data_IF_791191492128
#
_entry.id   IF_791191492128
#
_cell.length_a   1.000
_cell.length_b   1.000
_cell.length_c   1.000
_cell.angle_alpha   90.00
_cell.angle_beta   90.00
_cell.angle_gamma   90.00
#
_symmetry.space_group_name_H-M   'P 1'
#
loop_
_entity.id
_entity.type
_entity.pdbx_description
1 polymer ?
#
# COMPACT_ATOMS: atom_id res chain seq x y z
N UNK A 1 -39.06 -3.91 -9.86
CA UNK A 1 -39.18 -4.99 -9.41
C UNK A 1 -37.36 -5.23 -8.90
N UNK A 2 -37.18 -5.09 -7.66
CA UNK A 2 -35.22 -4.64 -7.64
C UNK A 2 -34.82 -3.09 -7.08
N UNK A 3 -36.22 -2.13 -6.53
CA UNK A 3 -35.92 -0.99 -6.29
C UNK A 3 -35.27 -0.66 -5.30
N UNK A 4 -35.25 -1.78 -4.68
CA UNK A 4 -34.68 -1.69 -3.07
C UNK A 4 -32.79 -2.31 -3.15
N UNK A 5 -32.56 -2.68 -4.20
CA UNK A 5 -31.27 -3.10 -4.43
C UNK A 5 -30.55 -2.08 -4.83
N UNK A 6 -29.25 -1.97 -4.54
CA UNK A 6 -28.14 -1.32 -5.15
C UNK A 6 -28.31 -2.06 -6.90
N UNK A 7 -27.41 -0.69 -7.44
CA UNK A 7 -27.01 -1.14 -9.35
C UNK A 7 -26.37 -2.43 -9.00
N UNK A 8 -25.46 -2.45 -8.25
CA UNK A 8 -24.26 -3.19 -8.23
C UNK A 8 -25.19 -4.73 -7.75
N UNK A 9 -25.87 -4.83 -6.55
CA UNK A 9 -26.35 -5.93 -5.68
C UNK A 9 -27.36 -6.37 -7.01
N UNK A 10 -28.45 -5.47 -8.23
CA UNK A 10 -28.68 -6.25 -8.63
C UNK A 10 -27.81 -7.12 -10.01
N UNK A 11 -27.11 -6.23 -10.28
CA UNK A 11 -26.04 -6.79 -11.31
C UNK A 11 -25.76 -8.24 -10.96
N UNK A 12 -26.05 -8.28 -9.47
CA UNK A 12 -25.00 -10.14 -8.93
C UNK A 12 -26.25 -10.87 -9.31
N UNK A 13 -27.23 -10.77 -9.26
CA UNK A 13 -28.36 -11.82 -9.86
C UNK A 13 -28.16 -12.53 -11.06
N UNK A 14 -27.78 -11.44 -12.17
CA UNK A 14 -27.44 -12.27 -13.54
C UNK A 14 -26.16 -13.19 -13.31
N UNK A 15 -25.57 -13.12 -12.72
CA UNK A 15 -24.14 -14.08 -12.45
C UNK A 15 -24.94 -15.52 -12.18
N UNK A 16 -24.16 -16.16 -12.44
CA UNK A 16 -23.89 -18.28 -12.31
C UNK A 16 -23.32 -18.08 -11.08
N UNK A 17 -24.33 -19.45 -10.53
CA UNK A 17 -23.83 -19.57 -8.92
C UNK A 17 -21.85 -19.28 -8.22
N UNK A 18 -21.21 -20.32 -9.26
CA UNK A 18 -20.12 -19.91 -9.39
C UNK A 18 -19.26 -18.29 -8.88
N UNK A 19 -19.92 -17.66 -9.91
CA UNK A 19 -19.08 -16.36 -9.33
C UNK A 19 -20.14 -15.26 -8.80
N UNK A 20 -21.48 -15.99 -8.30
CA UNK A 20 -21.90 -15.36 -6.93
C UNK A 20 -21.22 -15.78 -5.63
N UNK A 21 -21.32 -16.75 -5.60
CA UNK A 21 -20.22 -17.56 -4.41
C UNK A 21 -18.78 -16.60 -4.54
N UNK A 22 -17.80 -16.72 -5.34
CA UNK A 22 -16.56 -16.18 -5.34
C UNK A 22 -17.33 -14.52 -4.80
N UNK A 23 -17.96 -13.61 -5.79
CA UNK A 23 -18.24 -12.71 -5.19
C UNK A 23 -19.19 -12.22 -3.81
N UNK A 24 -19.25 -13.21 -3.14
CA UNK A 24 -19.70 -13.40 -1.56
C UNK A 24 -18.38 -13.03 -0.86
N UNK A 25 -17.48 -14.41 -1.22
CA UNK A 25 -16.22 -14.79 -0.52
C UNK A 25 -15.04 -13.66 -0.10
N UNK A 26 -15.50 -12.90 -1.26
CA UNK A 26 -14.39 -11.64 -2.14
C UNK A 26 -14.75 -10.66 -0.38
N UNK A 27 -13.18 -9.91 -0.20
CA UNK A 27 -13.05 -8.82 0.43
C UNK A 27 -13.93 -7.66 -0.01
N UNK A 28 -14.72 -7.16 1.38
CA UNK A 28 -15.82 -5.73 0.64
C UNK A 28 -14.73 -4.71 1.83
N UNK A 29 -15.01 -3.57 0.86
CA UNK A 29 -15.05 -2.55 1.90
C UNK A 29 -15.92 -2.20 2.64
N UNK A 30 -15.70 -1.89 3.87
CA UNK A 30 -16.48 -1.24 4.89
C UNK A 30 -16.32 0.52 5.53
N UNK A 31 -16.79 1.24 4.53
CA UNK A 31 -16.68 2.35 5.04
C UNK A 31 -16.79 3.21 6.20
N UNK A 32 -16.56 2.95 7.63
CA UNK A 32 -16.91 3.36 8.87
C UNK A 32 -16.39 4.66 9.20
N UNK A 33 -16.74 5.45 10.03
CA UNK A 33 -16.30 6.60 10.51
C UNK A 33 -14.84 6.81 10.23
N UNK A 34 -14.44 6.15 11.33
CA UNK A 34 -12.90 6.43 11.61
C UNK A 34 -11.54 5.64 10.33
N UNK A 35 -12.43 4.81 9.24
CA UNK A 35 -11.62 4.02 8.60
C UNK A 35 -11.90 5.38 7.35
N UNK A 36 -12.46 6.16 7.20
CA UNK A 36 -13.16 7.59 6.56
C UNK A 36 -11.93 8.52 6.73
N UNK A 37 -11.47 8.69 8.10
CA UNK A 37 -11.01 9.83 8.60
C UNK A 37 -9.59 9.52 8.11
N UNK A 38 -9.19 8.17 8.38
CA UNK A 38 -7.77 7.95 8.44
C UNK A 38 -7.24 7.70 7.00
N UNK A 39 -8.20 7.69 5.79
CA UNK A 39 -8.11 7.58 4.43
C UNK A 39 -8.08 9.30 3.74
N UNK A 40 -9.06 10.08 4.65
CA UNK A 40 -8.67 11.59 4.25
C UNK A 40 -7.60 12.34 4.86
N UNK A 41 -6.92 11.61 6.36
CA UNK A 41 -5.27 11.94 6.63
C UNK A 41 -3.88 11.25 5.39
N UNK A 42 -4.60 10.24 5.31
CA UNK A 42 -3.71 9.79 4.09
C UNK A 42 -3.64 10.59 2.68
N UNK A 43 -4.66 11.07 2.46
CA UNK A 43 -5.33 11.92 1.35
C UNK A 43 -4.82 13.35 1.49
N UNK A 44 -4.22 13.74 2.43
CA UNK A 44 -3.70 14.98 3.00
C UNK A 44 -2.10 14.75 2.65
N UNK A 45 -1.61 13.60 3.24
CA UNK A 45 -0.15 13.46 2.87
C UNK A 45 0.18 13.46 1.67
N UNK A 46 -0.47 13.21 0.98
CA UNK A 46 -0.30 12.71 -0.91
C UNK A 46 -0.24 14.28 -1.42
N UNK A 47 -1.19 15.00 -1.09
CA UNK A 47 -1.19 16.79 -1.52
C UNK A 47 -0.49 17.18 -0.71
N UNK A 48 0.26 17.04 0.55
CA UNK A 48 1.18 17.71 1.15
C UNK A 48 2.27 18.44 0.15
N UNK A 49 2.85 19.63 0.33
CA UNK A 49 3.41 20.27 -0.39
C UNK A 49 5.42 19.58 -0.11
N UNK A 50 5.76 19.59 -0.53
CA UNK A 50 7.33 19.25 -0.41
C UNK A 50 7.92 19.97 0.84
N UNK A 51 8.28 19.78 1.71
CA UNK A 51 9.32 20.39 2.63
C UNK A 51 10.34 20.14 3.29
N UNK A 52 11.19 20.24 4.20
CA UNK A 52 12.34 20.00 4.54
C UNK A 52 11.90 18.43 5.39
N UNK A 53 11.25 18.32 6.11
CA UNK A 53 10.36 17.83 7.27
C UNK A 53 9.41 16.86 6.53
N UNK A 54 9.19 16.07 6.02
CA UNK A 54 7.77 15.29 5.49
C UNK A 54 7.17 14.88 6.74
N UNK A 55 5.57 15.16 6.92
CA UNK A 55 4.90 14.65 7.97
C UNK A 55 4.92 13.06 7.49
N UNK A 56 4.58 12.20 8.72
CA UNK A 56 4.16 10.93 8.63
C UNK A 56 3.05 10.49 9.39
N UNK A 57 2.21 9.66 9.02
CA UNK A 57 1.12 8.56 10.09
C UNK A 57 1.19 7.72 10.18
N UNK A 58 1.17 7.14 11.58
CA UNK A 58 1.14 5.77 12.08
C UNK A 58 -0.22 5.57 12.23
N UNK A 59 -0.92 4.72 11.81
CA UNK A 59 -1.80 3.75 11.95
C UNK A 59 -1.77 2.83 13.68
N UNK A 60 -2.56 2.80 14.46
CA UNK A 60 -2.60 1.99 15.15
C UNK A 60 -3.90 1.51 15.76
N UNK A 61 -3.85 0.05 15.91
CA UNK A 61 -5.08 -0.67 16.36
C UNK A 61 -4.45 -2.07 16.44
N UNK A 62 -6.04 -2.70 16.96
CA UNK A 62 -5.62 -4.34 17.41
C UNK A 62 -5.40 -4.91 15.81
N UNK A 63 -4.93 -6.35 15.92
CA UNK A 63 -5.35 -7.13 14.87
C UNK A 63 -6.92 -7.25 14.61
N UNK A 64 -7.34 -7.25 13.05
CA UNK A 64 -8.29 -7.29 12.53
C UNK A 64 -9.00 -6.16 12.66
N UNK A 65 -8.65 -5.08 12.85
CA UNK A 65 -9.35 -3.75 12.66
C UNK A 65 -9.53 -3.18 11.38
N UNK A 66 -8.73 -3.79 10.72
CA UNK A 66 -9.18 -3.28 9.22
C UNK A 66 -8.22 -2.46 8.67
N UNK A 67 -6.45 -2.10 9.50
CA UNK A 67 -5.73 -1.65 9.12
C UNK A 67 -5.25 -1.63 7.54
N UNK A 68 -5.03 -2.94 7.35
CA UNK A 68 -3.96 -3.33 6.18
C UNK A 68 -5.20 -3.13 4.74
N UNK A 69 -6.89 -3.44 5.34
CA UNK A 69 -7.48 -3.01 4.14
C UNK A 69 -7.88 -1.69 4.08
N UNK A 70 -7.57 -0.19 4.82
CA UNK A 70 -7.78 0.91 4.89
C UNK A 70 -6.15 1.32 4.02
N UNK A 71 -4.72 0.66 3.89
CA UNK A 71 -4.05 1.05 3.22
C UNK A 71 -4.25 0.83 1.84
N UNK A 72 -4.54 -0.81 1.33
CA UNK A 72 -5.04 -1.42 0.19
C UNK A 72 -6.10 -0.44 -0.47
N UNK A 73 -6.86 -0.13 0.02
CA UNK A 73 -7.94 0.83 -0.06
C UNK A 73 -7.27 2.12 -0.53
N UNK A 74 -6.67 2.87 0.18
CA UNK A 74 -6.03 3.45 -0.03
C UNK A 74 -5.22 3.65 -1.59
N UNK A 75 -4.13 2.71 -1.59
CA UNK A 75 -3.95 2.62 -3.28
C UNK A 75 -4.79 2.25 -4.06
N UNK A 76 -5.77 1.87 -4.33
CA UNK A 76 -6.90 1.56 -5.04
C UNK A 76 -7.23 3.05 -5.19
N UNK A 77 -7.28 3.90 -4.69
CA UNK A 77 -7.85 5.48 -5.10
C UNK A 77 -6.73 5.53 -5.60
N UNK A 78 -5.41 5.61 -5.79
CA UNK A 78 -4.41 5.84 -6.75
C UNK A 78 -3.32 5.23 -7.17
N UNK A 79 -3.88 4.44 -8.38
CA UNK A 79 -3.78 3.52 -9.06
C UNK A 79 -2.12 4.09 -9.56
N UNK A 80 -1.33 3.37 -9.81
CA UNK A 80 -0.33 3.62 -10.61
C UNK A 80 -0.82 4.07 -12.04
N UNK A 81 -0.11 4.93 -12.62
CA UNK A 81 0.29 5.62 -13.89
C UNK A 81 0.95 5.08 -15.10
N UNK A 82 0.48 4.01 -16.04
CA UNK A 82 1.56 3.28 -16.82
C UNK A 82 2.47 4.60 -17.49
N UNK A 83 1.72 6.41 -17.74
CA UNK A 83 2.85 7.00 -18.64
C UNK A 83 2.65 6.89 -19.73
N UNK A 84 2.44 6.21 -20.61
CA UNK A 84 1.92 5.77 -21.85
C UNK A 84 3.13 7.04 -22.75
N UNK A 85 4.11 7.01 -22.85
CA UNK A 85 5.45 8.01 -23.43
C UNK A 85 6.15 8.39 -22.67
N UNK A 86 5.81 8.05 -21.36
CA UNK A 86 6.93 8.87 -20.53
C UNK A 86 8.20 7.75 -19.98
N UNK A 87 9.49 7.95 -19.47
CA UNK A 87 10.97 7.27 -18.92
C UNK A 87 10.25 6.49 -17.51
N UNK A 88 9.16 6.44 -17.32
CA UNK A 88 8.63 5.50 -16.12
C UNK A 88 7.07 5.69 -16.05
N UNK A 89 6.75 4.40 -15.92
CA UNK A 89 4.99 4.70 -14.78
C UNK A 89 5.49 5.84 -13.68
N UNK A 90 3.82 6.17 -13.25
CA UNK A 90 4.19 7.31 -12.22
C UNK A 90 3.30 6.61 -11.12
N UNK A 91 3.86 5.68 -10.25
CA UNK A 91 3.06 5.58 -8.72
C UNK A 91 3.08 6.05 -7.83
N UNK A 92 1.94 6.86 -7.52
CA UNK A 92 1.92 8.28 -6.26
C UNK A 92 2.03 6.98 -5.01
N UNK A 93 1.24 6.55 -4.91
CA UNK A 93 1.02 5.50 -3.48
C UNK A 93 1.81 4.12 -3.79
N UNK A 94 2.39 3.93 -3.01
CA UNK A 94 3.12 2.12 -2.92
C UNK A 94 3.19 1.46 -1.52
N UNK A 95 2.68 0.16 -1.86
CA UNK A 95 2.42 -0.63 -0.59
C UNK A 95 3.28 -1.05 -0.46
N UNK A 96 3.98 -1.73 1.01
CA UNK A 96 5.18 -2.85 1.23
C UNK A 96 4.99 -2.88 2.60
N UNK A 97 4.91 -4.69 2.99
CA UNK A 97 5.01 -5.13 3.94
C UNK A 97 6.35 -5.15 4.48
N UNK A 98 6.42 -5.10 5.70
CA UNK A 98 7.48 -5.20 6.23
C UNK A 98 8.02 -6.69 6.58
N UNK A 99 9.53 -6.86 6.54
CA UNK A 99 9.53 -8.16 6.87
C UNK A 99 9.17 -8.81 8.19
N UNK A 100 9.09 -10.24 8.39
CA UNK A 100 8.62 -10.80 9.98
C UNK A 100 10.06 -11.03 11.04
N UNK A 101 11.11 -10.32 10.42
CA UNK A 101 12.18 -10.09 11.41
C UNK A 101 12.80 -8.81 10.99
N UNK A 102 13.48 -8.27 11.98
CA UNK A 102 13.97 -6.90 11.89
C UNK A 102 14.75 -6.96 11.23
N UNK A 103 15.10 -6.82 9.86
CA UNK A 103 15.88 -6.85 8.81
C UNK A 103 16.31 -5.61 7.94
N UNK A 104 16.59 -4.63 7.63
CA UNK A 104 16.76 -3.83 7.01
C UNK A 104 16.87 -3.75 5.31
N UNK A 105 17.85 -4.83 5.68
CA UNK A 105 18.73 -5.51 3.93
C UNK A 105 17.31 -6.24 3.66
N UNK A 106 16.56 -6.75 4.34
CA UNK A 106 15.30 -7.71 3.12
C UNK A 106 14.61 -7.06 3.03
N UNK A 107 14.06 -5.65 4.19
CA UNK A 107 13.09 -4.60 3.64
C UNK A 107 13.42 -4.09 2.17
N UNK A 108 14.03 -3.42 1.96
CA UNK A 108 14.96 -2.73 0.67
C UNK A 108 14.53 -4.05 0.08
N UNK A 109 15.14 -4.73 -0.37
CA UNK A 109 14.88 -6.30 -1.07
C UNK A 109 13.40 -6.31 -1.51
N UNK A 110 12.52 -6.56 -0.70
CA UNK A 110 11.39 -6.30 -0.78
C UNK A 110 10.62 -5.26 -1.62
N UNK A 111 11.26 -4.15 -1.40
CA UNK A 111 11.11 -2.80 -2.05
C UNK A 111 11.16 -3.30 -3.40
N UNK A 112 12.87 -3.22 -3.65
CA UNK A 112 13.23 -3.67 -5.07
C UNK A 112 12.80 -5.06 -5.96
N UNK A 113 12.04 -6.19 -4.94
CA UNK A 113 11.42 -7.24 -5.53
C UNK A 113 10.22 -7.00 -6.04
N UNK A 114 9.44 -5.53 -5.13
CA UNK A 114 8.18 -5.04 -5.43
C UNK A 114 8.15 -4.33 -7.14
N UNK A 115 8.96 -3.59 -7.34
CA UNK A 115 9.40 -2.43 -8.12
C UNK A 115 9.95 -3.34 -9.25
N UNK A 116 10.10 -4.46 -9.23
CA UNK A 116 11.03 -5.76 -10.11
C UNK A 116 12.54 -4.87 -10.96
N UNK A 117 13.23 -4.00 -9.79
CA UNK A 117 14.36 -3.98 -10.11
C UNK A 117 15.41 -5.31 -9.74
N UNK A 118 16.87 -5.22 -10.77
CA UNK A 118 17.83 -5.90 -10.41
C UNK A 118 18.38 -5.38 -9.17
N UNK A 119 18.92 -6.61 -8.57
CA UNK A 119 19.82 -6.18 -7.32
C UNK A 119 20.16 -7.76 -6.75
N UNK A 120 21.38 -7.75 -6.23
CA UNK A 120 21.87 -8.98 -5.26
C UNK A 120 21.68 -9.20 -3.82
N UNK A 121 21.08 -9.99 -3.46
CA UNK A 121 20.86 -10.55 -2.13
C UNK A 121 22.21 -9.84 -1.03
N UNK A 122 22.94 -10.44 -1.57
CA UNK A 122 24.24 -9.83 -1.01
C UNK A 122 25.11 -8.38 -1.24
N UNK A 123 24.08 -7.29 -2.01
CA UNK A 123 24.26 -6.05 -2.01
C UNK A 123 24.13 -5.73 -0.33
N UNK A 124 25.31 -4.80 -0.02
CA UNK A 124 25.18 -4.19 0.66
C UNK A 124 23.77 -3.03 1.45
N UNK A 125 24.01 -2.83 2.56
CA UNK A 125 21.98 -2.27 2.96
C UNK A 125 22.63 -0.57 2.13
N UNK A 126 23.53 0.55 2.22
CA UNK A 126 23.55 1.53 1.84
C UNK A 126 23.02 1.76 0.57
N UNK A 127 23.94 0.42 -0.35
CA UNK A 127 24.20 0.69 -1.83
C UNK A 127 22.04 0.20 -2.14
N UNK A 128 21.35 -0.72 -1.55
CA UNK A 128 20.53 -0.69 -1.93
C UNK A 128 19.11 0.68 -0.83
N UNK A 129 19.50 1.12 0.03
CA UNK A 129 18.58 1.70 0.07
C UNK A 129 19.05 3.32 -0.97
N UNK A 130 19.57 3.03 -0.99
CA UNK A 130 20.36 4.57 -2.19
C UNK A 130 19.90 4.39 -3.96
N UNK A 131 19.34 2.77 -4.39
CA UNK A 131 19.00 2.89 -5.01
C UNK A 131 17.31 2.58 -5.13
N UNK A 132 16.76 2.13 -4.19
CA UNK A 132 15.57 2.17 -3.44
C UNK A 132 14.95 3.53 -3.59
N UNK A 133 15.84 4.55 -3.07
CA UNK A 133 15.16 6.22 -2.88
C UNK A 133 15.54 6.66 -4.35
N UNK A 134 16.27 6.25 -5.26
CA UNK A 134 16.63 6.76 -6.66
C UNK A 134 14.99 6.58 -7.39
N UNK A 135 14.40 4.82 -7.72
CA UNK A 135 13.46 4.34 -8.01
C UNK A 135 12.05 5.23 -7.38
N UNK A 136 12.32 5.11 -6.24
CA UNK A 136 10.52 5.57 -5.54
C UNK A 136 10.75 7.30 -6.16
N UNK A 137 11.69 7.85 -6.03
CA UNK A 137 12.37 9.45 -6.99
C UNK A 137 11.63 9.26 -8.25
N UNK A 138 11.85 8.23 -9.08
CA UNK A 138 11.84 7.90 -10.67
C UNK A 138 10.30 7.59 -10.92
N UNK A 139 9.75 7.13 -10.21
CA UNK A 139 8.22 6.75 -10.30
C UNK A 139 7.65 7.73 -9.76
N UNK A 140 7.95 8.79 -9.03
CA UNK A 140 7.30 9.72 -8.65
C UNK A 140 6.50 9.28 -6.81
N UNK A 141 7.02 8.79 -6.27
CA UNK A 141 6.19 8.07 -5.30
C UNK A 141 6.30 9.45 -4.55
N UNK A 142 4.98 9.66 -3.75
CA UNK A 142 4.61 10.42 -2.90
C UNK A 142 4.40 9.67 -1.81
N UNK A 143 3.94 8.11 -1.34
CA UNK A 143 3.59 8.11 -0.25
C UNK A 143 3.93 6.69 -0.03
N UNK A 144 4.56 6.40 0.91
CA UNK A 144 5.16 4.75 1.21
C UNK A 144 4.40 4.37 2.23
N UNK A 145 3.48 3.11 2.21
CA UNK A 145 3.07 2.78 3.23
C UNK A 145 3.50 1.46 3.70
N UNK A 146 3.95 1.34 4.95
CA UNK A 146 4.35 0.05 5.57
C UNK A 146 3.96 -0.61 5.90
N UNK A 147 3.28 -1.94 5.97
CA UNK A 147 2.11 -2.14 6.67
C UNK A 147 3.00 -3.63 7.82
N UNK A 148 2.76 -3.81 9.20
CA UNK A 148 3.12 -4.23 9.94
C UNK A 148 4.82 -3.67 10.48
N UNK A 149 4.75 -2.32 10.54
CA UNK A 149 5.98 -1.48 10.73
C UNK A 149 6.84 -2.57 12.46
N UNK A 150 5.81 -2.35 13.03
CA UNK A 150 6.25 -2.89 14.29
C UNK A 150 7.33 -4.46 14.10
N UNK A 151 7.19 -5.07 13.12
CA UNK A 151 8.31 -6.02 13.46
C UNK A 151 9.82 -5.31 12.60
N UNK A 152 10.01 -4.56 12.05
CA UNK A 152 11.06 -3.61 12.02
C UNK A 152 11.51 -2.93 13.05
N UNK A 153 10.90 -2.22 14.36
CA UNK A 153 11.25 -1.71 15.23
C UNK A 153 11.51 -2.37 16.36
N UNK A 154 10.80 -3.83 16.10
CA UNK A 154 11.41 -4.98 17.15
C UNK A 154 13.27 -5.03 17.00
N UNK A 155 14.13 -3.90 17.19
CA UNK A 155 15.51 -4.17 16.93
C UNK A 155 16.14 -5.13 17.80
N UNK A 156 17.20 -5.64 17.07
CA UNK A 156 18.45 -6.54 17.42
C UNK A 156 18.55 -6.15 18.53
N UNK A 157 18.58 -7.23 19.45
CA UNK A 157 18.96 -7.08 21.20
C UNK A 157 20.50 -7.29 20.71
N UNK A 158 21.24 -6.97 20.15
CA UNK A 158 22.69 -6.63 20.29
C UNK A 158 23.23 -6.14 21.12
N UNK A 159 23.51 -6.12 22.04
CA UNK A 159 24.51 -6.14 23.26
C UNK A 159 25.87 -6.47 22.59
#
# INVERSE_FOLDING_TARGET
MFDHLTAKAAQSLSLSDEERIVQILSPKWIGYPAAQEVLNKLSDLLVHPKTHRMPNLLIIGETNNGKTMIAKKFCKMYPPDLNEGGNAAKVPVLFVQAPPVPDEGRFYNNILELLAAPHKTSDRVDKKEHQVRTLLERIGTKVLIVDEIHHVLAGSLNK
#
